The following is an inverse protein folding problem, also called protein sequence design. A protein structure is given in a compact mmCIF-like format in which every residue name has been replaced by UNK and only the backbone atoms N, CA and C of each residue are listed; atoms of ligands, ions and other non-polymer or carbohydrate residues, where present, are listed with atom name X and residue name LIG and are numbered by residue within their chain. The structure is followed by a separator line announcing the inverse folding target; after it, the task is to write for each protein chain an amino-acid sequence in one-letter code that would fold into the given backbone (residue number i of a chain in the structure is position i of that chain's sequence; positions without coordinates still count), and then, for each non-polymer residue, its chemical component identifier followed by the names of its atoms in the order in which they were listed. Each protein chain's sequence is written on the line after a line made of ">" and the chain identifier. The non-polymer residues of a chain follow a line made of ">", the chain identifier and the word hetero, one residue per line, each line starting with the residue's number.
data_IF_322005109829
#
_entry.id   IF_322005109829
#
_cell.length_a   1.000
_cell.length_b   1.000
_cell.length_c   1.000
_cell.angle_alpha   90.00
_cell.angle_beta   90.00
_cell.angle_gamma   90.00
#
_symmetry.space_group_name_H-M   'P 1'
#
loop_
_entity.id
_entity.type
_entity.pdbx_description
1 polymer ?
#
# COMPACT_ATOMS: atom_id res chain seq x y z
N UNK A 1 -6.11 -45.59 26.96
CA UNK A 1 -5.57 -45.12 25.60
C UNK A 1 -6.61 -44.29 25.58
N UNK A 2 -6.95 -43.03 25.56
CA UNK A 2 -7.93 -42.45 24.97
C UNK A 2 -7.32 -40.94 24.23
N UNK A 3 -8.25 -40.39 23.32
CA UNK A 3 -8.54 -39.03 22.99
C UNK A 3 -6.94 -38.52 22.17
N UNK A 4 -6.67 -39.21 21.12
CA UNK A 4 -5.67 -38.41 20.14
C UNK A 4 -6.58 -38.49 18.82
N UNK A 5 -7.34 -37.57 18.46
CA UNK A 5 -7.72 -37.53 17.54
C UNK A 5 -9.13 -36.26 17.45
N UNK A 6 -9.10 -35.51 18.40
CA UNK A 6 -10.33 -34.63 18.73
C UNK A 6 -9.87 -33.05 17.97
N UNK A 7 -8.63 -32.93 16.78
CA UNK A 7 -7.90 -31.87 16.73
C UNK A 7 -8.40 -31.73 14.74
N UNK A 8 -8.83 -32.45 14.09
CA UNK A 8 -8.80 -32.71 12.71
C UNK A 8 -10.13 -31.97 12.41
N UNK A 9 -11.04 -31.83 12.76
CA UNK A 9 -12.16 -31.15 12.19
C UNK A 9 -12.56 -29.48 12.69
N UNK A 10 -11.68 -28.87 13.90
CA UNK A 10 -12.24 -27.85 14.18
C UNK A 10 -10.69 -26.26 13.63
N UNK A 11 -11.11 -25.75 12.69
CA UNK A 11 -9.89 -24.10 12.46
C UNK A 11 -9.40 -24.15 14.49
N UNK A 12 -8.12 -24.19 14.51
CA UNK A 12 -7.16 -23.76 15.63
C UNK A 12 -7.95 -22.55 15.95
N UNK A 13 -8.68 -22.21 16.66
CA UNK A 13 -9.12 -20.79 16.90
C UNK A 13 -8.82 -19.60 16.95
N UNK A 14 -7.48 -19.77 17.24
CA UNK A 14 -7.03 -18.18 17.44
C UNK A 14 -5.46 -18.33 15.92
N UNK A 15 -5.79 -19.13 15.35
CA UNK A 15 -4.75 -19.27 14.04
C UNK A 15 -5.29 -18.67 12.65
N UNK A 16 -6.83 -19.58 12.58
CA UNK A 16 -7.93 -19.06 11.59
C UNK A 16 -8.66 -17.79 12.13
N UNK A 17 -8.61 -17.22 12.91
CA UNK A 17 -9.10 -15.36 13.59
C UNK A 17 -8.22 -14.77 13.06
N UNK A 18 -6.93 -14.99 13.79
CA UNK A 18 -5.47 -13.65 12.86
C UNK A 18 -6.29 -13.62 11.20
N UNK A 19 -5.24 -14.67 10.41
CA UNK A 19 -5.69 -14.71 9.29
C UNK A 19 -7.23 -13.89 8.74
N UNK A 20 -8.42 -14.53 9.67
CA UNK A 20 -9.65 -13.61 8.52
C UNK A 20 -9.23 -12.38 8.85
N UNK A 21 -9.14 -11.89 10.37
CA UNK A 21 -8.92 -10.32 10.89
C UNK A 21 -7.98 -9.77 9.63
N UNK A 22 -6.93 -9.79 9.42
CA UNK A 22 -5.87 -9.49 8.23
C UNK A 22 -6.60 -10.12 7.29
N UNK A 23 -7.51 -10.71 6.81
CA UNK A 23 -7.93 -10.77 5.31
C UNK A 23 -8.57 -9.69 4.86
N UNK A 24 -9.69 -9.21 5.66
CA UNK A 24 -10.85 -8.82 5.78
C UNK A 24 -9.80 -6.99 6.15
N UNK A 25 -8.90 -6.67 6.64
CA UNK A 25 -8.35 -5.47 6.92
C UNK A 25 -7.05 -5.35 5.58
N UNK A 26 -6.62 -6.57 5.20
CA UNK A 26 -6.10 -6.30 3.95
C UNK A 26 -6.83 -6.14 2.68
N UNK A 27 -8.35 -6.37 2.59
CA UNK A 27 -9.47 -5.91 1.71
C UNK A 27 -9.65 -4.80 1.71
N UNK A 28 -9.79 -4.17 3.18
CA UNK A 28 -9.91 -2.62 2.68
C UNK A 28 -8.81 -1.86 3.07
N UNK A 29 -7.40 -2.10 3.08
CA UNK A 29 -6.42 -1.55 3.12
C UNK A 29 -6.07 -1.39 1.53
N UNK A 30 -6.29 -2.14 0.51
CA UNK A 30 -6.40 -2.62 -0.77
C UNK A 30 -7.02 -1.45 -1.69
N UNK A 31 -8.48 -1.90 -1.19
CA UNK A 31 -9.32 -0.53 -1.55
C UNK A 31 -8.91 0.80 -1.57
N UNK A 32 -8.87 0.97 -0.05
CA UNK A 32 -8.28 2.46 0.78
C UNK A 32 -7.04 2.83 -0.02
N UNK A 33 -5.76 1.94 -0.39
CA UNK A 33 -4.81 2.60 -0.98
C UNK A 33 -4.92 2.60 -3.06
N UNK A 34 -5.92 1.88 -2.95
CA UNK A 34 -5.96 2.22 -4.69
C UNK A 34 -6.89 3.62 -5.05
N UNK A 35 -7.70 3.95 -3.98
CA UNK A 35 -8.85 4.86 -4.37
C UNK A 35 -7.90 6.04 -3.75
N UNK A 36 -6.51 6.06 -2.82
CA UNK A 36 -5.85 7.33 -2.54
C UNK A 36 -4.92 7.78 -3.37
N UNK A 37 -4.11 6.65 -4.29
CA UNK A 37 -3.28 6.20 -5.25
C UNK A 37 -4.23 7.25 -6.61
N UNK A 38 -5.04 6.69 -6.89
CA UNK A 38 -6.17 7.39 -8.02
C UNK A 38 -6.17 8.90 -8.08
N UNK A 39 -6.19 9.55 -6.75
CA UNK A 39 -6.18 10.47 -6.16
C UNK A 39 -5.31 11.56 -5.87
N UNK A 40 -3.93 10.92 -5.73
CA UNK A 40 -2.74 11.43 -5.85
C UNK A 40 -2.27 11.49 -7.30
N UNK A 41 -2.39 10.91 -8.34
CA UNK A 41 -2.47 10.40 -9.61
C UNK A 41 -3.17 11.84 -10.30
N UNK A 42 -4.18 12.42 -9.72
CA UNK A 42 -5.14 13.56 -10.40
C UNK A 42 -4.11 14.27 -9.59
N UNK A 43 -3.98 14.71 -8.46
CA UNK A 43 -3.21 16.00 -7.87
C UNK A 43 -2.09 16.39 -8.59
N UNK A 44 -1.24 15.24 -9.04
CA UNK A 44 0.30 15.39 -9.99
C UNK A 44 -0.23 16.13 -11.03
N UNK A 45 -1.45 15.79 -11.78
CA UNK A 45 -1.50 16.22 -13.05
C UNK A 45 -2.31 17.52 -13.20
N UNK A 46 -3.11 17.74 -11.70
CA UNK A 46 -3.85 18.92 -11.26
C UNK A 46 -2.68 20.13 -11.37
N UNK A 47 -1.52 19.76 -10.65
CA UNK A 47 -0.23 20.81 -10.28
C UNK A 47 0.27 21.12 -11.45
N UNK A 48 0.78 20.10 -12.58
CA UNK A 48 1.10 20.12 -13.71
C UNK A 48 0.51 21.59 -14.67
N UNK A 49 -0.95 21.13 -14.67
CA UNK A 49 -1.67 21.99 -15.42
C UNK A 49 -1.36 23.22 -14.62
N UNK A 50 -1.54 23.35 -13.60
CA UNK A 50 -1.29 24.95 -12.27
C UNK A 50 -0.16 25.56 -13.09
N UNK A 51 0.88 24.80 -12.71
CA UNK A 51 2.26 24.58 -13.38
C UNK A 51 2.25 25.77 -14.74
N UNK A 52 1.88 25.27 -15.51
CA UNK A 52 1.99 25.73 -16.86
C UNK A 52 0.96 26.69 -17.32
N UNK A 53 0.05 27.17 -16.41
CA UNK A 53 -1.06 27.61 -16.50
C UNK A 53 -0.42 29.47 -15.86
N UNK A 54 0.49 29.03 -15.15
CA UNK A 54 1.71 30.03 -14.38
C UNK A 54 2.66 30.64 -15.17
N UNK A 55 3.20 29.59 -16.08
CA UNK A 55 3.71 30.17 -17.08
C UNK A 55 3.11 31.29 -18.24
N UNK A 56 2.16 30.47 -18.85
CA UNK A 56 1.45 31.10 -19.38
C UNK A 56 0.78 32.03 -19.61
N UNK A 57 0.37 32.58 -17.88
CA UNK A 57 0.21 34.31 -17.41
C UNK A 57 1.14 35.03 -16.92
N UNK A 58 2.02 34.63 -16.73
CA UNK A 58 3.82 35.15 -16.38
C UNK A 58 4.39 35.75 -17.90
N UNK A 59 3.79 34.88 -19.10
CA UNK A 59 4.48 35.29 -20.65
C UNK A 59 3.46 36.14 -21.06
N UNK A 60 2.06 36.03 -20.77
CA UNK A 60 1.73 36.71 -21.57
C UNK A 60 0.89 38.57 -20.89
N UNK A 61 1.48 38.65 -19.08
CA UNK A 61 1.40 39.41 -18.63
C UNK A 61 2.62 40.47 -19.28
N UNK A 62 4.01 39.94 -19.57
CA UNK A 62 5.25 40.44 -20.14
C UNK A 62 4.93 41.13 -21.43
N UNK A 63 4.32 40.07 -22.49
CA UNK A 63 3.87 40.78 -23.68
C UNK A 63 2.96 41.85 -23.68
N UNK A 64 1.86 41.72 -22.64
CA UNK A 64 0.79 43.08 -22.36
C UNK A 64 1.73 44.23 -22.01
N UNK A 65 2.56 44.32 -21.12
CA UNK A 65 3.62 45.11 -20.56
C UNK A 65 4.22 46.08 -21.36
N UNK A 66 5.02 45.31 -22.77
CA UNK A 66 5.19 46.02 -23.62
C UNK A 66 4.20 46.97 -24.74
N UNK A 67 3.42 46.57 -24.48
CA UNK A 67 2.42 47.30 -25.63
C UNK A 67 1.41 48.17 -24.87
N UNK A 68 1.44 48.07 -24.00
CA UNK A 68 0.40 48.91 -23.26
C UNK A 68 1.01 50.40 -22.43
N UNK A 69 0.33 52.04 -21.96
CA UNK A 69 1.07 52.56 -21.37
C UNK A 69 1.20 52.26 -20.01
N UNK A 70 0.34 51.45 -19.32
CA UNK A 70 0.20 50.71 -17.83
C UNK A 70 1.05 49.51 -17.94
N UNK A 71 2.64 50.16 -18.61
CA UNK A 71 3.26 48.88 -18.44
C UNK A 71 4.41 48.42 -17.44
N UNK A 72 4.39 48.94 -15.95
CA UNK A 72 4.26 49.00 -14.80
C UNK A 72 3.72 47.87 -13.72
N UNK A 73 1.88 47.88 -14.34
CA UNK A 73 1.38 47.28 -13.60
C UNK A 73 1.10 45.98 -14.21
N UNK A 74 1.29 45.92 -15.30
CA UNK A 74 1.67 44.21 -16.43
C UNK A 74 2.71 43.56 -15.81
N UNK A 75 3.79 44.60 -15.62
CA UNK A 75 5.06 44.06 -15.67
C UNK A 75 5.07 42.98 -14.28
N UNK A 76 4.41 44.23 -13.01
CA UNK A 76 4.53 43.43 -11.85
C UNK A 76 3.67 42.27 -11.34
N UNK A 77 2.45 42.78 -12.23
CA UNK A 77 1.38 40.96 -12.26
C UNK A 77 2.28 40.34 -13.06
N UNK A 78 2.62 39.84 -13.92
CA UNK A 78 3.81 38.90 -14.78
C UNK A 78 4.57 38.39 -14.17
N UNK A 79 5.59 39.66 -13.19
CA UNK A 79 6.89 38.83 -12.34
C UNK A 79 5.98 38.26 -10.80
N UNK A 80 4.62 38.44 -10.85
CA UNK A 80 3.81 38.00 -9.15
C UNK A 80 4.01 36.04 -9.81
N UNK A 81 3.35 36.00 -11.12
CA UNK A 81 3.37 34.93 -11.71
C UNK A 81 4.45 33.95 -11.20
N UNK A 82 5.42 34.56 -12.13
CA UNK A 82 6.70 34.08 -12.03
C UNK A 82 7.36 33.44 -10.78
N UNK A 83 6.42 34.30 -9.54
CA UNK A 83 7.44 34.25 -8.40
C UNK A 83 6.21 33.07 -7.53
N UNK A 84 5.50 33.02 -8.03
CA UNK A 84 4.31 32.33 -7.46
C UNK A 84 5.15 30.65 -7.73
N UNK A 85 4.91 31.06 -9.39
CA UNK A 85 6.07 29.42 -10.09
C UNK A 85 7.13 28.91 -9.72
N UNK A 86 7.95 29.90 -9.49
CA UNK A 86 9.40 29.52 -8.86
C UNK A 86 8.91 28.68 -7.00
N UNK A 87 8.39 29.38 -6.34
CA UNK A 87 7.88 29.05 -4.83
C UNK A 87 6.93 27.77 -4.97
N UNK A 88 6.21 27.41 -6.10
CA UNK A 88 5.64 25.88 -6.38
C UNK A 88 6.75 24.56 -7.21
N UNK A 89 7.43 25.12 -7.99
CA UNK A 89 8.51 23.89 -8.59
C UNK A 89 9.39 23.97 -7.40
N UNK A 90 9.47 24.36 -6.64
CA UNK A 90 10.86 24.07 -5.92
C UNK A 90 10.75 22.60 -5.17
N UNK A 91 9.87 22.73 -4.61
CA UNK A 91 9.95 21.48 -3.33
C UNK A 91 8.45 20.87 -2.52
N UNK A 92 7.18 21.64 -2.69
CA UNK A 92 6.20 20.97 -2.58
C UNK A 92 5.89 19.82 -3.39
N UNK A 93 6.28 19.98 -4.74
CA UNK A 93 5.94 19.28 -6.09
C UNK A 93 7.06 17.93 -5.24
N UNK A 94 8.28 17.56 -5.09
CA UNK A 94 9.10 16.54 -4.63
C UNK A 94 8.51 15.78 -3.31
N UNK A 95 7.67 16.30 -2.66
CA UNK A 95 7.78 15.85 -1.16
C UNK A 95 6.20 15.30 -1.10
N UNK A 96 5.29 15.96 -2.31
CA UNK A 96 3.64 15.32 -2.75
C UNK A 96 4.13 14.03 -3.82
N UNK A 97 5.44 14.52 -4.46
CA UNK A 97 5.73 12.70 -5.39
C UNK A 97 5.82 11.86 -4.40
N UNK A 98 6.75 11.69 -3.13
CA UNK A 98 7.11 11.24 -2.12
C UNK A 98 6.02 10.48 -1.47
N UNK A 99 5.05 11.33 -1.21
CA UNK A 99 3.49 10.56 -0.87
C UNK A 99 2.92 10.01 -1.67
N UNK A 100 3.03 10.02 -2.63
CA UNK A 100 2.57 9.32 -4.18
C UNK A 100 3.62 8.23 -4.22
N UNK A 101 4.64 8.43 -4.47
CA UNK A 101 5.53 6.52 -4.07
C UNK A 101 5.26 5.92 -3.06
N UNK A 102 5.38 6.61 -1.97
CA UNK A 102 4.48 5.82 -0.26
C UNK A 102 3.27 5.29 -0.66
N UNK A 103 1.91 5.70 -1.17
CA UNK A 103 1.17 5.17 -1.33
C UNK A 103 0.78 3.98 -2.38
N UNK A 104 1.71 4.21 -3.20
CA UNK A 104 2.02 3.12 -4.07
C UNK A 104 2.85 1.78 -4.02
N UNK A 105 3.87 2.32 -2.74
CA UNK A 105 4.25 1.31 -2.71
C UNK A 105 3.55 0.40 -1.42
N UNK A 106 2.59 1.14 -0.93
CA UNK A 106 1.57 0.14 0.37
C UNK A 106 0.50 -0.46 -0.55
N UNK A 107 0.12 0.17 -1.73
CA UNK A 107 -0.44 -0.57 -2.53
C UNK A 107 0.11 -1.80 -3.10
N UNK A 108 1.00 -1.76 -3.67
CA UNK A 108 1.77 -3.22 -4.38
C UNK A 108 1.77 -4.22 -2.97
N UNK A 109 2.46 -3.75 -1.47
CA UNK A 109 2.23 -4.77 -0.08
C UNK A 109 1.20 -5.07 -0.29
N UNK A 110 0.08 -4.57 -0.09
CA UNK A 110 -1.43 -4.63 -0.11
C UNK A 110 -1.62 -6.08 -0.92
N UNK A 111 -1.71 -5.36 -2.26
CA UNK A 111 -1.61 -6.53 -3.07
C UNK A 111 -1.14 -7.91 -2.94
N UNK A 112 0.91 -7.80 -2.95
CA UNK A 112 1.28 -9.03 -2.45
C UNK A 112 0.76 -9.86 -1.30
N UNK A 113 0.02 -9.14 -0.34
CA UNK A 113 0.07 -10.08 1.26
C UNK A 113 -1.34 -10.35 0.61
N UNK A 114 -2.29 -9.94 -0.11
CA UNK A 114 -3.56 -10.73 -0.53
C UNK A 114 -3.01 -11.57 -1.35
N UNK A 115 -2.11 -11.79 -1.90
CA UNK A 115 -1.74 -12.84 -2.95
C UNK A 115 -1.26 -14.12 -2.27
N UNK A 116 -0.20 -13.80 -1.14
CA UNK A 116 0.30 -14.45 0.37
C UNK A 116 -1.01 -15.86 0.87
N UNK A 117 -1.84 -14.44 1.26
CA UNK A 117 -3.01 -15.05 1.56
C UNK A 117 -3.86 -16.03 1.16
N UNK A 118 -3.99 -15.81 -0.29
CA UNK A 118 -4.69 -16.42 -1.52
C UNK A 118 -3.72 -17.79 -1.48
N UNK A 119 -2.76 -17.98 -1.42
CA UNK A 119 -1.83 -19.15 -1.52
C UNK A 119 -2.06 -19.55 -0.20
N UNK A 120 -2.13 -19.55 0.68
CA UNK A 120 -2.29 -19.82 1.99
C UNK A 120 -3.16 -20.54 1.86
N UNK A 121 -4.96 -20.06 1.32
CA UNK A 121 -6.12 -20.41 1.54
C UNK A 121 -6.16 -21.97 0.82
N UNK A 122 -5.49 -21.94 -0.57
CA UNK A 122 -5.26 -22.91 -1.28
C UNK A 122 -4.69 -24.28 -0.97
N UNK A 123 -3.21 -24.48 -0.09
CA UNK A 123 -2.81 -24.79 0.66
C UNK A 123 -3.72 -25.34 1.78
N UNK A 124 -4.60 -25.05 2.70
CA UNK A 124 -5.26 -25.15 3.74
C UNK A 124 -6.36 -26.39 2.68
N UNK A 125 -6.95 -25.58 1.92
CA UNK A 125 -7.71 -26.79 0.89
C UNK A 125 -7.00 -28.15 0.68
N UNK A 126 -6.02 -28.31 0.00
CA UNK A 126 -4.94 -29.39 -0.03
C UNK A 126 -5.14 -30.08 1.54
N UNK A 127 -4.58 -29.26 2.76
CA UNK A 127 -4.61 -29.99 3.89
C UNK A 127 -6.02 -31.10 4.62
N UNK A 128 -7.03 -30.32 3.78
CA UNK A 128 -8.45 -30.73 4.33
C UNK A 128 -8.84 -31.53 3.45
N UNK A 129 -8.18 -31.50 1.98
CA UNK A 129 -8.83 -33.02 1.24
C UNK A 129 -7.69 -34.47 1.70
N UNK A 130 -6.50 -34.23 1.77
CA UNK A 130 -5.01 -34.95 2.61
C UNK A 130 -6.09 -35.86 3.55
N UNK A 131 -6.28 -35.02 4.98
CA UNK A 131 -6.72 -35.31 5.95
C UNK A 131 -8.41 -36.55 5.86
N UNK A 132 -8.95 -35.73 4.85
CA UNK A 132 -10.47 -36.83 4.45
C UNK A 132 -9.78 -38.10 3.94
N UNK A 133 -9.01 -37.82 2.90
CA UNK A 133 -8.46 -39.32 2.14
C UNK A 133 -7.50 -39.87 2.97
N UNK A 134 -6.60 -39.80 4.18
CA UNK A 134 -6.33 -40.61 5.38
C UNK A 134 -7.39 -40.81 5.86
N UNK A 135 -8.53 -40.20 6.97
CA UNK A 135 -9.72 -40.76 7.09
C UNK A 135 -10.17 -42.09 6.40
N UNK A 136 -10.30 -41.45 4.94
CA UNK A 136 -10.80 -42.67 4.07
C UNK A 136 -10.34 -43.76 4.36
N UNK A 137 -8.43 -43.75 4.11
CA UNK A 137 -8.21 -44.84 4.24
C UNK A 137 -7.91 -45.77 5.50
N UNK A 138 -7.53 -45.10 6.35
CA UNK A 138 -8.08 -45.47 7.82
C UNK A 138 -9.34 -46.24 8.01
N UNK A 139 -9.91 -45.95 7.55
CA UNK A 139 -11.30 -46.63 7.95
C UNK A 139 -11.06 -47.89 7.06
N UNK A 140 -11.31 -47.76 6.06
CA UNK A 140 -10.99 -49.06 4.58
C UNK A 140 -9.92 -49.89 5.37
N UNK A 141 -8.90 -49.74 5.82
CA UNK A 141 -7.65 -50.08 5.99
C UNK A 141 -6.81 -50.35 4.65
N UNK A 142 -6.70 -49.83 3.69
CA UNK A 142 -6.14 -49.64 2.42
C UNK A 142 -5.74 -48.44 2.60
N UNK A 143 -3.90 -48.86 1.75
CA UNK A 143 -3.75 -47.76 1.42
C UNK A 143 -3.10 -46.89 2.65
N UNK A 144 -3.41 -47.13 3.83
CA UNK A 144 -2.89 -46.26 5.05
C UNK A 144 -1.29 -45.63 5.11
N UNK A 145 -0.47 -45.95 4.89
CA UNK A 145 0.53 -45.34 4.95
C UNK A 145 1.05 -44.53 3.81
N UNK A 146 0.41 -45.13 2.38
CA UNK A 146 0.37 -43.51 1.57
C UNK A 146 -0.39 -42.64 1.74
N UNK A 147 -1.60 -42.81 2.20
CA UNK A 147 -1.81 -41.69 2.92
C UNK A 147 -2.05 -40.77 3.61
N UNK A 148 -0.88 -41.73 4.89
CA UNK A 148 -0.50 -40.37 6.04
C UNK A 148 0.72 -39.80 5.60
N UNK A 149 1.54 -40.21 4.78
CA UNK A 149 2.55 -39.82 4.12
C UNK A 149 2.16 -38.37 3.08
N UNK A 150 1.17 -38.45 2.64
CA UNK A 150 0.89 -37.26 1.51
C UNK A 150 0.22 -36.46 2.57
N UNK A 151 -0.61 -36.96 3.74
CA UNK A 151 -0.99 -36.07 4.42
C UNK A 151 -0.34 -35.15 5.46
N UNK A 152 0.95 -35.84 6.03
CA UNK A 152 2.00 -35.18 6.74
C UNK A 152 2.70 -34.21 5.85
N UNK A 153 3.25 -34.62 4.29
CA UNK A 153 3.81 -33.83 3.58
C UNK A 153 2.64 -32.29 3.18
N UNK A 154 1.63 -32.93 3.30
CA UNK A 154 0.25 -31.11 3.16
C UNK A 154 0.16 -30.42 3.97
N UNK A 155 0.11 -31.08 5.48
CA UNK A 155 0.35 -30.61 6.98
C UNK A 155 1.58 -29.70 6.80
N UNK A 156 2.50 -30.15 6.76
CA UNK A 156 3.74 -29.54 7.20
C UNK A 156 4.25 -27.94 5.95
N UNK A 157 3.72 -28.19 4.86
CA UNK A 157 3.81 -27.48 3.62
C UNK A 157 2.90 -25.74 4.25
N UNK A 158 1.77 -26.64 5.09
CA UNK A 158 0.61 -25.60 5.39
C UNK A 158 1.56 -24.90 6.54
N UNK A 159 1.98 -25.44 7.33
CA UNK A 159 3.17 -24.88 8.23
C UNK A 159 3.50 -23.72 8.30
N UNK A 160 4.61 -24.23 6.97
CA UNK A 160 5.79 -23.49 6.46
C UNK A 160 5.33 -22.48 6.12
N UNK A 161 4.06 -22.46 5.29
CA UNK A 161 3.40 -21.28 4.64
C UNK A 161 2.87 -19.77 5.85
N UNK A 162 1.84 -20.98 6.56
CA UNK A 162 1.46 -19.91 7.34
C UNK A 162 2.50 -19.52 8.79
N UNK A 163 3.61 -19.72 8.57
CA UNK A 163 4.22 -18.83 9.35
C UNK A 163 5.10 -18.35 8.85
N UNK A 164 6.00 -17.95 7.39
CA UNK A 164 5.55 -17.25 6.31
C UNK A 164 4.94 -16.33 6.51
N UNK A 165 3.96 -16.54 5.86
CA UNK A 165 2.63 -15.26 5.95
C UNK A 165 2.87 -14.59 7.25
N UNK A 166 2.58 -15.03 8.79
CA UNK A 166 2.59 -14.29 9.75
C UNK A 166 3.45 -13.54 9.87
N UNK A 167 5.14 -13.66 9.82
CA UNK A 167 6.46 -13.27 9.58
C UNK A 167 6.18 -11.91 8.85
N UNK A 168 5.95 -12.38 7.50
CA UNK A 168 5.95 -11.22 6.50
C UNK A 168 4.84 -9.90 7.03
N UNK A 169 3.33 -10.49 7.30
CA UNK A 169 2.41 -9.72 7.43
C UNK A 169 3.07 -8.70 8.91
N UNK A 170 3.51 -9.27 9.77
CA UNK A 170 3.91 -8.79 11.00
C UNK A 170 5.50 -7.84 10.88
N UNK A 171 5.96 -8.44 9.58
CA UNK A 171 6.57 -7.28 9.12
C UNK A 171 6.36 -6.53 8.61
N UNK A 172 5.66 -5.97 7.29
CA UNK A 172 5.25 -4.97 7.07
C UNK A 172 4.32 -4.10 7.89
N UNK A 173 3.66 -4.67 8.79
CA UNK A 173 2.83 -3.77 9.67
C UNK A 173 3.75 -3.16 10.36
N UNK A 174 4.95 -3.39 10.85
CA UNK A 174 5.75 -2.77 12.01
C UNK A 174 6.15 -1.79 10.88
N UNK A 175 6.54 -1.75 9.87
CA UNK A 175 7.64 -1.04 8.99
C UNK A 175 6.73 -0.03 8.49
N UNK A 176 5.51 -0.55 8.09
CA UNK A 176 4.17 0.78 7.41
C UNK A 176 4.09 1.95 8.73
N UNK A 177 4.07 1.69 10.16
CA UNK A 177 3.97 2.56 10.70
C UNK A 177 5.44 3.53 10.79
N UNK A 178 6.26 3.01 10.46
CA UNK A 178 7.73 3.59 10.42
C UNK A 178 8.05 4.81 9.46
N UNK A 179 7.57 4.15 8.15
CA UNK A 179 7.62 4.82 6.67
C UNK A 179 6.31 5.87 7.27
N UNK A 180 5.29 5.69 7.37
CA UNK A 180 4.61 6.85 6.88
C UNK A 180 4.74 7.85 7.91
N UNK A 181 5.24 7.27 9.58
CA UNK A 181 5.41 8.64 10.68
C UNK A 181 6.91 9.21 9.83
N UNK A 182 7.94 8.64 8.88
CA UNK A 182 9.16 9.38 8.27
C UNK A 182 8.70 10.21 7.43
N UNK A 183 7.86 10.10 6.50
CA UNK A 183 7.20 11.01 4.87
C UNK A 183 6.34 12.09 6.09
N UNK A 184 5.61 11.53 6.65
CA UNK A 184 4.28 12.91 7.38
C UNK A 184 5.95 13.95 8.43
N UNK A 185 6.94 13.25 8.97
CA UNK A 185 7.96 14.12 9.73
C UNK A 185 8.56 14.99 8.73
N UNK A 186 8.90 14.63 7.95
CA UNK A 186 9.62 15.01 6.87
C UNK A 186 8.80 16.15 5.88
N UNK A 187 7.76 15.50 5.55
CA UNK A 187 6.57 16.69 4.97
C UNK A 187 6.20 17.81 5.81
N UNK A 188 5.95 17.39 7.37
CA UNK A 188 5.86 18.39 8.15
C UNK A 188 7.26 19.90 8.23
N UNK A 189 8.44 19.18 9.01
CA UNK A 189 9.67 19.82 8.54
C UNK A 189 10.09 20.60 7.17
N UNK A 190 9.39 20.20 6.12
CA UNK A 190 9.51 21.18 5.00
C UNK A 190 8.43 22.04 5.12
N UNK A 191 7.38 21.95 5.63
CA UNK A 191 6.00 22.94 5.50
C UNK A 191 6.64 23.72 6.13
N UNK A 192 7.40 24.27 7.44
CA UNK A 192 7.42 24.62 8.32
C UNK A 192 9.03 26.07 7.70
N UNK A 193 10.06 24.96 7.32
CA UNK A 193 11.00 25.34 6.63
C UNK A 193 10.54 26.43 5.12
N UNK A 194 9.92 25.90 4.54
CA UNK A 194 9.01 26.81 3.51
C UNK A 194 7.80 28.05 3.71
N UNK A 195 7.29 27.68 4.73
CA UNK A 195 6.35 29.03 5.68
C UNK A 195 7.48 30.12 6.52
N UNK A 196 8.97 29.83 6.90
CA UNK A 196 9.58 30.63 6.87
C UNK A 196 10.28 31.50 6.16
N UNK A 197 10.85 30.74 4.99
CA UNK A 197 11.19 31.33 3.90
C UNK A 197 10.51 32.27 2.74
N UNK A 198 8.81 32.31 2.64
CA UNK A 198 8.27 32.76 2.30
C UNK A 198 7.44 33.89 2.82
N UNK A 199 7.39 33.99 4.28
CA UNK A 199 6.84 34.27 5.42
C UNK A 199 8.00 36.15 5.11
N UNK A 200 8.88 36.32 4.21
CA UNK A 200 9.32 37.76 4.34
C UNK A 200 9.15 37.86 2.99
#
# INVERSE_FOLDING_TARGET
>A
MSDSWSWLGKPEPDVDSFFDIINKQTATDFELYGRLLADAEKMIVCEKRISNFKVIWSQAYEVLSRLNAEHEFFFHVGKFFEHIRNIELAIPQKEDLHLVQLIKYHHNMTKATKDTLGRRKDVLKKKKLSAVAYETAQRTGQNVGIASENFKGDEKKFEDISDLCKAEINSYQRERVALFKANLTDYCKFQIEYSQVNGK
#
